data_IF_079242153944
#
_entry.id   IF_079242153944
#
_cell.length_a   1.000
_cell.length_b   1.000
_cell.length_c   1.000
_cell.angle_alpha   90.00
_cell.angle_beta   90.00
_cell.angle_gamma   90.00
#
_symmetry.space_group_name_H-M   'P 1'
#
loop_
_entity.id
_entity.type
_entity.pdbx_description
1 polymer ?
#
# COMPACT_ATOMS: atom_id res chain seq x y z
N UNK A 1 23.39 2.42 45.17
CA UNK A 1 24.33 2.16 43.49
C UNK A 1 23.70 1.50 42.67
N UNK A 2 23.16 1.47 42.13
CA UNK A 2 22.10 1.42 40.81
C UNK A 2 23.55 0.37 39.78
N UNK A 3 22.94 -1.22 40.58
CA UNK A 3 23.81 -1.61 39.01
C UNK A 3 23.43 -1.55 37.68
N UNK A 4 23.48 -1.20 36.96
CA UNK A 4 23.36 -1.00 35.38
C UNK A 4 23.29 -2.51 35.16
N UNK A 5 22.80 -3.24 34.92
CA UNK A 5 22.95 -4.36 34.04
C UNK A 5 22.88 -3.78 32.58
N UNK A 6 24.48 -3.87 32.08
CA UNK A 6 24.65 -3.76 30.74
C UNK A 6 23.95 -5.21 30.58
N UNK A 7 23.25 -5.73 29.98
CA UNK A 7 22.83 -7.23 29.35
C UNK A 7 23.15 -7.04 28.50
N UNK A 8 23.66 -8.10 28.02
CA UNK A 8 24.33 -8.03 26.59
C UNK A 8 22.84 -8.37 25.86
N UNK A 9 22.77 -7.84 24.48
CA UNK A 9 21.33 -7.40 24.07
C UNK A 9 21.49 -8.85 23.08
N UNK A 10 20.45 -9.74 23.78
CA UNK A 10 20.17 -11.09 23.43
C UNK A 10 19.69 -11.08 21.77
N UNK A 11 19.24 -10.09 21.39
CA UNK A 11 18.62 -9.69 20.17
C UNK A 11 18.77 -8.54 19.60
N UNK A 12 18.97 -8.60 18.08
CA UNK A 12 19.01 -6.98 17.81
C UNK A 12 18.83 -7.48 16.16
N UNK A 13 17.83 -6.34 16.04
CA UNK A 13 17.80 -5.39 14.51
C UNK A 13 18.91 -4.87 13.88
N UNK A 14 19.27 -5.37 12.77
CA UNK A 14 19.95 -4.70 12.06
C UNK A 14 19.64 -4.39 10.47
N UNK A 15 20.79 -3.12 10.01
CA UNK A 15 20.11 -3.02 8.44
C UNK A 15 21.55 -3.19 8.07
N UNK A 16 21.89 -4.21 6.96
CA UNK A 16 22.70 -3.75 6.04
C UNK A 16 22.66 -3.42 4.67
N UNK A 17 23.59 -2.52 4.18
CA UNK A 17 23.52 -1.76 2.40
C UNK A 17 23.86 -2.88 1.43
N UNK A 18 22.77 -2.83 0.73
CA UNK A 18 22.81 -3.87 -0.33
C UNK A 18 23.36 -3.20 -2.05
N UNK A 19 23.24 -1.87 -2.01
CA UNK A 19 23.13 -0.71 -2.77
C UNK A 19 23.13 0.35 -2.24
N UNK A 20 23.24 1.45 -3.43
CA UNK A 20 23.20 2.88 -2.82
C UNK A 20 21.35 3.08 -2.20
N UNK A 21 20.16 2.39 -2.58
CA UNK A 21 18.96 2.57 -2.24
C UNK A 21 18.81 1.45 -1.97
N UNK A 22 19.30 0.30 -1.59
CA UNK A 22 18.67 -1.08 -1.54
C UNK A 22 19.31 -1.57 0.28
N UNK A 23 18.77 -2.03 0.93
CA UNK A 23 18.93 -2.43 1.98
C UNK A 23 18.18 -3.79 2.27
N UNK A 24 19.01 -4.83 3.44
CA UNK A 24 18.58 -5.74 3.99
C UNK A 24 18.62 -5.67 5.65
N UNK A 25 17.15 -5.75 5.93
CA UNK A 25 16.55 -5.58 7.18
C UNK A 25 16.46 -7.03 8.01
N UNK A 26 17.31 -7.42 9.20
CA UNK A 26 17.44 -8.79 9.46
C UNK A 26 16.97 -7.99 10.98
N UNK A 27 17.54 -9.68 11.37
CA UNK A 27 17.19 -10.04 13.15
C UNK A 27 18.55 -11.36 13.28
N UNK A 28 18.76 -10.67 14.24
CA UNK A 28 20.14 -11.85 14.78
C UNK A 28 20.22 -12.03 16.06
N UNK A 29 20.47 -13.64 16.57
CA UNK A 29 20.42 -13.31 18.16
C UNK A 29 21.61 -14.35 18.64
N UNK A 30 22.27 -14.48 19.46
CA UNK A 30 22.99 -15.62 19.86
C UNK A 30 22.73 -16.07 20.66
N UNK A 31 21.17 -16.51 21.30
CA UNK A 31 20.53 -17.06 21.69
C UNK A 31 19.24 -17.88 20.84
N UNK A 32 18.59 -18.73 21.78
CA UNK A 32 17.78 -19.67 20.95
C UNK A 32 16.36 -18.40 21.60
N UNK A 33 15.03 -18.08 20.79
CA UNK A 33 13.85 -17.59 21.41
C UNK A 33 13.22 -18.74 22.30
N UNK A 34 13.10 -18.45 23.03
CA UNK A 34 12.23 -19.22 24.19
C UNK A 34 11.07 -20.22 23.42
N UNK A 35 10.85 -21.16 23.70
CA UNK A 35 9.72 -22.20 22.57
C UNK A 35 8.50 -21.21 22.50
N UNK A 36 7.78 -21.19 21.24
CA UNK A 36 6.88 -20.69 21.21
C UNK A 36 5.42 -21.10 21.68
N UNK A 37 4.63 -20.84 22.55
CA UNK A 37 3.43 -21.49 22.72
C UNK A 37 2.58 -21.58 21.62
N UNK A 38 1.99 -22.53 21.88
CA UNK A 38 0.22 -22.96 20.65
C UNK A 38 -0.37 -21.59 20.59
N UNK A 39 -0.25 -21.26 21.62
CA UNK A 39 -1.59 -19.92 21.81
C UNK A 39 -0.86 -18.75 22.64
N UNK A 40 -0.99 -17.51 21.93
CA UNK A 40 -0.99 -16.29 22.52
C UNK A 40 -1.97 -14.77 22.19
N UNK A 41 -1.70 -14.29 23.25
CA UNK A 41 -2.97 -13.24 23.30
C UNK A 41 -2.43 -12.49 21.89
N UNK A 42 -3.69 -11.58 21.69
CA UNK A 42 -3.49 -10.70 20.74
C UNK A 42 -2.94 -9.65 21.29
N UNK A 43 -2.81 -8.58 20.38
CA UNK A 43 -2.25 -7.05 21.00
C UNK A 43 -2.90 -5.93 20.90
N UNK A 44 -2.73 -4.80 21.72
CA UNK A 44 -3.60 -3.23 21.68
C UNK A 44 -2.52 -2.75 21.01
N UNK A 45 -2.61 -1.19 20.54
CA UNK A 45 -1.42 -0.26 20.51
C UNK A 45 -1.81 1.02 20.54
N UNK A 46 -0.72 1.59 21.43
CA UNK A 46 -1.20 2.48 22.07
C UNK A 46 0.37 3.97 22.28
N UNK A 47 0.08 4.69 21.97
CA UNK A 47 1.51 5.73 22.05
C UNK A 47 1.16 6.76 23.23
N UNK A 48 2.20 7.37 24.04
CA UNK A 48 1.76 8.17 24.63
C UNK A 48 2.13 9.69 24.12
N UNK A 49 2.56 9.26 23.16
CA UNK A 49 2.99 10.54 22.13
C UNK A 49 2.07 10.63 21.10
N UNK A 50 1.14 11.47 21.15
CA UNK A 50 -0.17 11.81 19.80
C UNK A 50 0.33 13.02 18.82
N UNK A 51 1.04 13.04 17.46
CA UNK A 51 1.08 14.32 17.08
C UNK A 51 0.09 15.03 17.09
N UNK A 52 0.08 17.16 16.93
CA UNK A 52 -0.55 17.90 17.39
C UNK A 52 -2.07 17.38 15.83
N UNK A 53 -3.22 17.73 16.11
CA UNK A 53 -4.11 17.50 15.41
C UNK A 53 -4.28 15.67 14.52
N UNK A 54 -3.19 14.75 14.97
CA UNK A 54 -3.85 13.52 14.99
C UNK A 54 -4.99 12.54 16.33
N UNK A 55 -5.49 11.70 15.83
CA UNK A 55 -6.29 10.80 16.66
C UNK A 55 -6.46 9.51 16.11
N UNK A 56 -6.62 8.32 17.19
CA UNK A 56 -6.75 6.86 16.98
C UNK A 56 -8.06 7.42 16.05
N UNK A 57 -8.19 6.43 14.51
CA UNK A 57 -9.27 6.32 14.02
C UNK A 57 -9.92 4.63 14.19
N UNK A 58 -8.90 4.10 14.52
CA UNK A 58 -9.79 2.97 15.44
C UNK A 58 -8.29 2.15 15.84
N UNK A 59 -8.51 0.81 16.33
CA UNK A 59 -7.08 0.20 17.34
C UNK A 59 -5.48 -0.20 16.24
N UNK A 60 -5.54 -0.25 15.38
CA UNK A 60 -4.16 0.17 14.57
C UNK A 60 -3.98 1.31 13.50
N UNK A 61 -4.88 2.39 13.22
CA UNK A 61 -4.56 3.82 12.75
C UNK A 61 -4.71 4.99 13.37
N UNK A 62 -3.36 5.74 13.22
CA UNK A 62 -3.16 7.42 14.11
C UNK A 62 -2.88 8.44 13.10
N UNK A 63 -4.25 8.80 12.72
CA UNK A 63 -4.11 10.10 11.57
C UNK A 63 -4.65 11.06 11.86
N UNK A 64 -4.62 11.82 10.81
CA UNK A 64 -5.29 13.74 10.70
C UNK A 64 -6.70 12.79 10.14
N UNK A 65 -7.91 13.14 11.28
CA UNK A 65 -8.92 13.38 10.41
C UNK A 65 -9.61 13.25 8.88
N UNK A 66 -8.93 14.07 8.35
CA UNK A 66 -9.20 14.65 6.74
C UNK A 66 -8.70 13.21 5.93
N UNK A 67 -7.53 12.18 6.63
CA UNK A 67 -6.63 11.31 5.65
C UNK A 67 -7.46 10.21 5.26
N UNK A 68 -7.98 10.26 5.76
CA UNK A 68 -9.35 8.86 5.66
C UNK A 68 -8.43 7.58 5.27
N UNK A 69 -7.65 7.51 6.30
CA UNK A 69 -6.49 6.55 6.22
C UNK A 69 -5.52 6.04 5.05
N UNK A 70 -5.45 7.53 4.53
CA UNK A 70 -4.23 7.34 3.50
C UNK A 70 -3.07 8.70 4.52
N UNK A 71 -2.01 7.83 4.58
CA UNK A 71 -1.44 8.88 5.93
C UNK A 71 -1.31 8.54 6.71
N UNK A 72 -1.16 9.26 8.13
CA UNK A 72 -0.54 8.95 9.60
C UNK A 72 0.28 7.55 9.33
N UNK A 73 -0.46 6.82 10.52
CA UNK A 73 0.49 5.71 11.34
C UNK A 73 -0.84 4.45 10.92
N UNK A 74 0.06 3.34 10.48
CA UNK A 74 -0.32 2.16 10.37
C UNK A 74 0.19 1.11 11.20
N UNK A 75 -0.36 0.19 12.12
CA UNK A 75 0.22 -0.24 12.97
C UNK A 75 -0.11 -1.93 12.74
N UNK A 76 1.06 -2.82 12.49
CA UNK A 76 0.69 -3.87 12.20
C UNK A 76 1.64 -4.78 13.25
N UNK A 77 1.72 -6.47 13.10
CA UNK A 77 2.49 -7.41 13.77
C UNK A 77 2.67 -8.53 13.27
N UNK A 78 3.65 -9.39 13.34
CA UNK A 78 3.88 -10.68 12.63
C UNK A 78 4.72 -11.35 13.76
N UNK A 79 4.31 -12.43 13.66
CA UNK A 79 4.52 -13.37 14.82
C UNK A 79 6.20 -13.68 14.78
N UNK A 80 7.16 -13.70 15.50
CA UNK A 80 8.96 -13.77 15.60
C UNK A 80 8.77 -15.71 16.23
N UNK A 81 9.44 -16.16 15.09
CA UNK A 81 9.64 -17.67 15.90
C UNK A 81 11.29 -17.83 15.62
N UNK A 82 11.92 -18.83 16.63
CA UNK A 82 12.86 -19.21 16.36
C UNK A 82 13.57 -19.48 14.91
N UNK A 83 12.84 -20.01 14.15
CA UNK A 83 13.24 -19.98 12.76
C UNK A 83 13.55 -18.57 12.01
N UNK A 84 12.98 -17.50 12.35
CA UNK A 84 12.72 -16.36 11.84
C UNK A 84 13.96 -15.51 12.38
N UNK A 85 14.72 -16.27 12.86
CA UNK A 85 16.60 -15.39 13.75
C UNK A 85 17.22 -15.53 12.29
N UNK A 86 17.84 -15.03 11.93
CA UNK A 86 19.12 -14.83 10.83
C UNK A 86 17.97 -14.76 9.53
N UNK A 87 17.09 -14.48 9.53
CA UNK A 87 16.22 -14.35 8.08
C UNK A 87 16.30 -12.56 8.03
N UNK A 88 16.20 -12.44 6.65
CA UNK A 88 16.67 -10.45 6.28
C UNK A 88 15.71 -10.20 5.18
N UNK A 89 14.67 -9.40 5.11
CA UNK A 89 13.86 -8.72 4.19
C UNK A 89 14.78 -7.54 3.68
N UNK A 90 14.66 -7.95 2.21
CA UNK A 90 15.37 -6.99 1.15
C UNK A 90 14.29 -5.70 1.31
N UNK A 91 14.42 -4.90 1.18
CA UNK A 91 13.90 -3.58 1.14
C UNK A 91 14.72 -2.61 0.20
N UNK A 92 14.29 -2.39 -0.78
CA UNK A 92 14.35 -1.50 -2.38
C UNK A 92 13.86 -0.32 -2.34
N UNK A 93 14.60 0.74 -3.21
CA UNK A 93 14.28 2.54 -2.77
C UNK A 93 14.34 2.76 -1.87
N UNK A 94 15.13 2.49 -0.33
CA UNK A 94 15.71 3.20 0.18
C UNK A 94 16.61 4.47 0.50
N UNK A 95 16.03 5.54 0.80
CA UNK A 95 17.12 6.77 0.91
C UNK A 95 17.32 7.25 1.93
N UNK A 96 16.99 6.44 3.31
CA UNK A 96 17.42 6.51 4.19
C UNK A 96 17.30 5.06 5.18
N UNK A 97 17.91 4.68 6.11
CA UNK A 97 18.12 3.98 7.19
C UNK A 97 18.98 4.35 8.24
N UNK A 98 18.45 3.34 9.58
CA UNK A 98 18.91 3.62 11.03
C UNK A 98 18.72 2.87 11.81
N UNK A 99 19.45 1.97 12.48
CA UNK A 99 19.58 1.02 13.89
C UNK A 99 19.08 2.33 14.71
N UNK A 100 18.32 1.98 15.64
CA UNK A 100 18.20 2.18 17.13
C UNK A 100 17.39 2.04 17.92
N UNK A 101 17.29 2.48 19.04
CA UNK A 101 16.10 1.82 19.84
C UNK A 101 15.45 2.78 20.09
N UNK A 102 14.18 2.31 19.76
CA UNK A 102 12.44 3.02 20.24
C UNK A 102 12.38 2.92 21.43
N UNK A 103 12.55 3.46 22.41
CA UNK A 103 11.89 3.51 24.34
C UNK A 103 13.04 2.46 24.67
N UNK A 104 11.75 0.85 24.65
CA UNK A 104 12.23 -0.34 25.37
C UNK A 104 12.88 -1.30 23.94
N UNK A 105 12.42 -1.10 23.00
CA UNK A 105 12.68 -1.44 21.74
C UNK A 105 13.83 -1.36 20.90
N UNK A 106 14.49 -2.67 20.11
CA UNK A 106 15.39 -2.57 19.21
C UNK A 106 14.88 -1.93 18.07
N UNK A 107 15.28 -1.23 17.25
CA UNK A 107 14.63 -1.48 16.01
C UNK A 107 15.02 -0.80 14.48
N UNK A 108 14.28 -0.31 13.86
CA UNK A 108 15.15 0.08 12.02
C UNK A 108 13.87 1.06 11.68
N UNK A 109 14.29 2.00 11.65
CA UNK A 109 13.96 3.68 10.78
C UNK A 109 14.65 3.43 9.27
N UNK A 110 13.02 2.92 8.09
CA UNK A 110 13.63 3.41 6.54
C UNK A 110 12.50 4.09 5.92
N UNK A 111 13.35 5.22 5.37
CA UNK A 111 12.74 6.42 4.50
C UNK A 111 12.40 5.10 2.73
N UNK A 112 11.53 5.62 2.17
CA UNK A 112 11.77 5.15 0.90
C UNK A 112 11.67 6.37 0.17
N UNK A 113 12.19 6.41 -1.28
CA UNK A 113 11.87 7.54 -2.38
C UNK A 113 10.45 7.24 -2.70
N UNK A 114 9.69 8.77 -2.60
CA UNK A 114 8.88 9.26 -2.54
C UNK A 114 8.66 10.35 -3.63
N UNK A 115 8.01 10.46 -4.57
CA UNK A 115 8.21 11.36 -5.79
C UNK A 115 6.94 12.66 -5.54
N UNK A 116 5.77 12.40 -4.58
CA UNK A 116 5.34 13.16 -4.22
C UNK A 116 4.39 13.93 -5.23
N UNK A 117 3.90 12.51 -6.02
CA UNK A 117 3.14 12.32 -7.02
C UNK A 117 1.26 11.98 -6.34
N UNK A 118 1.44 11.76 -5.40
CA UNK A 118 0.39 11.05 -4.75
C UNK A 118 0.18 11.57 -3.32
N UNK A 119 -0.87 12.03 -2.55
CA UNK A 119 -0.73 12.00 -1.06
C UNK A 119 -1.03 10.76 -0.59
N UNK A 120 -0.59 11.14 0.89
CA UNK A 120 -1.01 9.82 1.92
C UNK A 120 -0.09 8.27 1.75
N UNK A 121 0.89 8.80 0.58
CA UNK A 121 2.00 7.80 0.60
C UNK A 121 2.67 7.42 1.80
N UNK A 122 2.62 5.83 2.46
CA UNK A 122 3.05 5.42 3.10
C UNK A 122 4.93 4.95 2.63
N UNK A 123 5.47 6.10 2.68
CA UNK A 123 7.17 6.64 2.39
C UNK A 123 8.35 6.26 3.68
N UNK A 124 7.44 5.92 4.89
CA UNK A 124 8.55 5.63 5.85
C UNK A 124 8.50 4.24 6.50
N UNK A 125 8.73 3.66 7.26
CA UNK A 125 9.01 2.45 8.08
C UNK A 125 9.55 2.56 9.18
N UNK A 126 9.01 1.74 10.83
CA UNK A 126 9.75 1.33 11.05
C UNK A 126 9.20 0.37 11.63
N UNK A 127 10.53 -0.50 12.08
CA UNK A 127 10.39 -2.32 12.54
C UNK A 127 11.05 -2.18 13.98
N UNK A 128 10.02 -3.22 14.40
CA UNK A 128 10.37 -2.94 16.17
C UNK A 128 10.64 -4.37 16.68
N UNK A 129 11.84 -4.45 17.32
CA UNK A 129 11.45 -6.13 17.55
C UNK A 129 11.03 -6.40 19.03
N UNK A 130 10.46 -7.22 19.16
CA UNK A 130 9.84 -7.62 20.32
C UNK A 130 9.80 -8.81 21.04
N UNK A 131 10.43 -9.30 21.13
CA UNK A 131 11.05 -11.03 21.75
C UNK A 131 10.40 -11.22 22.94
N UNK A 132 9.67 -10.74 23.73
CA UNK A 132 9.19 -10.85 25.29
C UNK A 132 7.36 -11.16 24.48
N UNK A 133 7.06 -10.39 23.63
CA UNK A 133 5.78 -10.52 23.07
C UNK A 133 5.78 -11.28 21.95
N UNK A 134 6.43 -12.03 21.66
CA UNK A 134 6.88 -13.06 20.22
C UNK A 134 6.66 -12.43 19.01
N UNK A 135 6.75 -10.88 19.21
CA UNK A 135 6.72 -10.04 17.51
C UNK A 135 7.86 -9.50 16.98
N UNK A 136 7.37 -8.88 16.00
CA UNK A 136 7.87 -8.11 15.09
C UNK A 136 6.85 -6.85 14.65
N UNK A 137 7.02 -5.98 15.31
CA UNK A 137 5.64 -4.78 14.93
C UNK A 137 6.64 -3.87 13.75
N UNK A 138 5.57 -3.68 12.66
CA UNK A 138 5.40 -2.81 11.73
C UNK A 138 5.02 -1.51 11.75
N UNK A 139 5.48 -0.56 11.58
CA UNK A 139 4.90 1.05 11.59
C UNK A 139 4.80 1.48 10.40
N UNK A 140 3.86 1.22 9.33
CA UNK A 140 4.01 2.35 8.20
C UNK A 140 3.64 4.03 8.60
N UNK A 141 4.44 4.44 7.80
CA UNK A 141 4.05 6.16 8.06
C UNK A 141 3.92 6.70 6.93
N UNK A 142 3.44 7.46 6.75
CA UNK A 142 2.58 8.56 5.70
C UNK A 142 3.66 9.62 5.24
N UNK A 143 3.58 9.80 3.95
CA UNK A 143 4.39 11.21 3.81
C UNK A 143 4.08 12.50 4.44
N UNK A 144 2.72 12.34 5.49
CA UNK A 144 2.36 13.94 5.94
C UNK A 144 3.02 13.52 7.69
N UNK A 145 3.46 12.44 7.89
CA UNK A 145 4.35 12.46 8.89
C UNK A 145 5.61 13.30 9.11
N UNK A 146 6.76 13.80 10.08
CA UNK A 146 7.82 14.12 9.97
C UNK A 146 8.71 12.80 10.43
N UNK A 147 10.00 12.88 10.19
CA UNK A 147 10.43 11.57 11.19
C UNK A 147 10.96 11.48 12.09
N UNK A 148 10.75 13.03 12.84
CA UNK A 148 11.05 13.67 14.41
C UNK A 148 9.46 13.04 14.90
N UNK A 149 8.51 12.87 14.78
CA UNK A 149 7.40 12.97 14.70
C UNK A 149 7.13 11.22 14.87
N UNK A 150 7.30 10.77 13.63
CA UNK A 150 7.32 9.27 13.46
C UNK A 150 8.27 8.20 14.57
N UNK A 151 9.63 9.07 15.06
CA UNK A 151 10.48 8.57 15.92
C UNK A 151 9.98 8.50 17.23
N UNK A 152 9.14 9.87 17.42
CA UNK A 152 8.65 9.89 18.91
C UNK A 152 6.89 9.04 19.41
N UNK A 153 6.79 8.54 18.70
CA UNK A 153 5.68 7.99 18.38
C UNK A 153 5.64 6.63 18.39
N UNK A 154 6.98 6.09 18.10
CA UNK A 154 7.21 4.67 18.24
C UNK A 154 8.03 4.36 19.59
N UNK A 155 9.04 5.95 20.04
CA UNK A 155 9.96 5.88 21.21
C UNK A 155 8.65 5.74 22.26
N UNK A 156 7.40 5.93 22.33
CA UNK A 156 6.01 6.29 23.10
C UNK A 156 5.22 4.86 23.12
N UNK A 157 5.67 4.15 22.28
CA UNK A 157 4.61 2.75 21.75
C UNK A 157 4.95 2.11 23.03
N UNK A 158 3.32 1.68 23.80
CA UNK A 158 2.99 0.85 24.14
C UNK A 158 2.16 -0.10 23.66
N UNK A 159 2.65 -1.35 24.14
CA UNK A 159 2.06 -2.58 23.56
C UNK A 159 1.05 -3.08 24.54
N UNK A 160 0.29 -3.79 24.44
CA UNK A 160 -0.11 -4.54 25.89
C UNK A 160 -1.32 -5.37 25.46
N UNK A 161 -1.40 -6.36 25.84
CA UNK A 161 -2.28 -7.98 25.54
C UNK A 161 -3.48 -7.75 25.70
N UNK A 162 -4.43 -8.15 24.80
CA UNK A 162 -5.87 -8.41 25.54
C UNK A 162 -6.31 -9.79 25.76
N UNK A 163 -7.17 -9.61 25.63
CA UNK A 163 -8.06 -10.84 26.11
C UNK A 163 -8.40 -12.49 25.27
N UNK A 164 -8.00 -11.57 23.57
CA UNK A 164 -8.17 -13.07 22.82
C UNK A 164 -6.46 -13.17 22.18
N UNK A 165 -7.16 -14.58 22.21
CA UNK A 165 -5.93 -15.80 22.18
C UNK A 165 -5.92 -15.58 20.84
N UNK A 166 -4.87 -16.38 19.86
CA UNK A 166 -4.22 -16.11 18.79
C UNK A 166 -3.68 -17.92 18.70
N UNK A 167 -3.89 -18.60 17.70
CA UNK A 167 -3.23 -19.90 17.69
C UNK A 167 -2.02 -19.69 16.87
N UNK A 168 -0.88 -19.39 17.11
CA UNK A 168 0.36 -19.28 16.48
C UNK A 168 0.61 -19.80 15.13
N UNK A 169 0.21 -20.76 14.93
CA UNK A 169 0.31 -22.00 13.84
C UNK A 169 -0.20 -21.26 12.95
N UNK A 170 -1.43 -20.65 12.89
CA UNK A 170 -2.53 -20.03 11.76
C UNK A 170 -2.09 -18.67 11.51
N UNK A 171 -1.19 -17.88 12.64
CA UNK A 171 -0.59 -16.36 12.28
C UNK A 171 1.09 -16.18 11.24
N UNK A 172 0.87 -14.90 10.41
CA UNK A 172 1.55 -14.11 9.48
C UNK A 172 2.81 -14.66 10.32
N UNK A 173 3.98 -14.88 10.15
CA UNK A 173 5.24 -14.72 10.82
C UNK A 173 6.57 -13.75 9.84
N UNK A 174 7.59 -13.39 10.38
CA UNK A 174 8.74 -12.91 9.77
C UNK A 174 9.47 -13.51 8.82
N UNK A 175 9.25 -14.65 8.70
CA UNK A 175 9.83 -15.54 7.52
C UNK A 175 8.92 -15.75 6.65
N UNK A 176 7.86 -15.78 6.65
CA UNK A 176 6.51 -15.24 5.32
C UNK A 176 6.61 -13.81 5.36
N UNK A 177 6.86 -12.97 5.78
CA UNK A 177 7.48 -11.20 5.18
C UNK A 177 8.36 -11.95 4.67
N UNK A 178 9.34 -12.51 5.05
CA UNK A 178 10.91 -12.09 4.48
C UNK A 178 10.48 -13.05 3.12
N UNK A 179 9.64 -14.12 2.92
CA UNK A 179 9.86 -14.63 1.74
C UNK A 179 8.15 -15.00 1.46
N UNK A 180 7.30 -13.95 1.19
CA UNK A 180 6.08 -14.05 0.71
C UNK A 180 5.81 -15.28 -0.31
N UNK A 181 4.61 -16.07 0.21
CA UNK A 181 4.13 -16.88 -1.06
C UNK A 181 3.46 -15.98 -2.05
N UNK A 182 4.25 -16.24 -3.11
CA UNK A 182 3.84 -15.40 -4.03
C UNK A 182 2.62 -16.68 -4.72
N UNK A 183 1.04 -15.94 -4.23
CA UNK A 183 -0.19 -16.25 -4.54
C UNK A 183 0.13 -15.66 -6.07
N UNK A 184 -0.04 -16.86 -7.16
CA UNK A 184 0.38 -16.67 -8.35
C UNK A 184 -1.61 -15.64 -8.77
N UNK A 185 -1.13 -14.50 -8.14
CA UNK A 185 -2.74 -13.99 -8.31
C UNK A 185 -2.10 -13.27 -9.93
N UNK A 186 -2.86 -13.14 -10.59
CA UNK A 186 -2.60 -13.01 -11.97
C UNK A 186 -1.47 -12.02 -11.97
N UNK A 187 -0.28 -11.21 -13.00
CA UNK A 187 0.29 -10.79 -13.32
C UNK A 187 -0.49 -9.55 -13.59
N UNK A 188 -0.47 -8.30 -12.35
CA UNK A 188 -0.80 -6.71 -12.62
C UNK A 188 -0.34 -6.12 -13.84
N UNK A 189 -1.18 -6.60 -15.19
CA UNK A 189 -0.59 -6.47 -16.00
C UNK A 189 -0.51 -4.42 -16.30
N UNK A 190 0.33 -3.48 -15.84
CA UNK A 190 0.11 -2.59 -15.70
C UNK A 190 0.91 -1.57 -17.13
N UNK A 191 1.00 -1.83 -18.02
CA UNK A 191 0.83 -1.71 -19.64
C UNK A 191 0.95 -2.93 -20.57
N UNK A 192 0.17 -1.94 -21.63
CA UNK A 192 -0.18 -3.19 -22.91
C UNK A 192 1.12 -2.63 -23.85
N UNK A 193 2.33 -3.55 -24.62
CA UNK A 193 2.06 -2.89 -25.47
C UNK A 193 1.61 -2.53 -26.60
N UNK A 194 1.81 -1.62 -27.50
CA UNK A 194 1.03 -0.81 -28.45
C UNK A 194 0.46 -2.16 -29.57
N UNK A 195 1.03 -3.58 -29.74
CA UNK A 195 1.42 -3.95 -30.92
C UNK A 195 0.32 -5.17 -30.11
N UNK A 196 0.20 -5.14 -29.04
CA UNK A 196 -0.99 -5.89 -28.19
C UNK A 196 -2.58 -5.68 -28.22
N UNK A 197 -2.62 -3.95 -28.00
CA UNK A 197 -3.87 -2.98 -27.87
C UNK A 197 -4.54 -3.81 -29.43
N UNK A 198 -6.01 -3.81 -28.79
CA UNK A 198 -7.19 -4.14 -29.87
C UNK A 198 -7.70 -2.67 -29.85
N UNK A 199 -7.81 -2.52 -31.14
CA UNK A 199 -8.16 -0.98 -31.19
C UNK A 199 -9.58 -1.34 -32.33
N UNK A 200 -10.97 -1.03 -31.16
CA UNK A 200 -11.63 -0.54 -32.54
C UNK A 200 -12.58 0.71 -32.99
N UNK A 201 -13.06 0.52 -33.81
CA UNK A 201 -13.24 1.55 -34.75
C UNK A 201 -14.90 1.93 -34.71
N UNK A 202 -15.27 3.35 -34.25
CA UNK A 202 -16.65 3.61 -34.63
C UNK A 202 -17.49 2.79 -35.53
N UNK A 203 -18.52 2.06 -35.23
CA UNK A 203 -19.62 1.38 -36.12
C UNK A 203 -18.74 0.31 -36.14
N UNK A 204 -17.93 -0.55 -35.44
CA UNK A 204 -17.38 -1.75 -35.44
C UNK A 204 -18.23 -2.75 -34.44
N UNK A 205 -18.65 -3.54 -34.17
CA UNK A 205 -19.05 -4.56 -33.78
C UNK A 205 -17.94 -5.63 -33.12
N UNK A 206 -17.77 -5.99 -32.39
CA UNK A 206 -16.78 -6.59 -31.42
C UNK A 206 -17.31 -7.23 -30.01
N UNK A 207 -16.34 -8.89 -30.12
CA UNK A 207 -17.07 -9.40 -28.80
C UNK A 207 -16.11 -9.57 -27.74
N UNK A 208 -16.79 -9.61 -26.25
CA UNK A 208 -16.01 -9.49 -25.43
C UNK A 208 -16.28 -10.65 -24.19
N UNK A 209 -15.52 -10.70 -23.20
CA UNK A 209 -15.88 -11.36 -22.61
C UNK A 209 -16.20 -10.91 -20.97
N UNK A 210 -17.12 -10.65 -20.19
CA UNK A 210 -17.69 -10.16 -19.21
C UNK A 210 -17.77 -10.70 -18.24
N UNK A 211 -17.18 -10.44 -16.84
CA UNK A 211 -17.51 -11.18 -15.79
C UNK A 211 -18.83 -10.89 -14.68
N UNK A 212 -19.52 -10.50 -13.88
CA UNK A 212 -20.45 -10.63 -13.61
C UNK A 212 -21.41 -11.84 -12.25
N UNK A 213 -22.49 -11.47 -12.13
CA UNK A 213 -23.45 -12.41 -11.16
C UNK A 213 -24.50 -12.69 -11.90
N UNK A 214 -24.48 -14.07 -11.60
CA UNK A 214 -26.09 -14.79 -12.17
C UNK A 214 -27.18 -14.34 -11.68
N UNK A 215 -28.39 -14.68 -11.72
CA UNK A 215 -29.72 -14.33 -10.80
C UNK A 215 -29.79 -14.88 -9.48
N UNK A 216 -28.84 -15.80 -8.99
CA UNK A 216 -28.50 -16.12 -7.83
C UNK A 216 -27.44 -15.47 -7.16
N UNK A 217 -26.61 -14.93 -7.82
CA UNK A 217 -25.62 -14.36 -7.26
C UNK A 217 -24.60 -14.84 -6.75
N UNK A 218 -24.67 -15.78 -7.87
CA UNK A 218 -22.90 -17.05 -8.31
C UNK A 218 -22.23 -16.28 -9.23
N UNK A 219 -20.79 -15.90 -8.83
CA UNK A 219 -19.66 -15.18 -10.23
C UNK A 219 -19.87 -16.07 -11.43
N UNK A 220 -20.41 -15.76 -12.63
CA UNK A 220 -20.12 -16.07 -14.10
C UNK A 220 -19.50 -15.17 -14.60
N UNK A 221 -18.52 -15.75 -16.19
CA UNK A 221 -18.23 -15.35 -16.89
C UNK A 221 -18.46 -15.72 -18.51
N UNK A 222 -19.36 -14.68 -19.09
CA UNK A 222 -19.84 -14.88 -20.06
C UNK A 222 -19.02 -14.42 -21.93
N UNK A 223 -18.83 -15.28 -22.51
CA UNK A 223 -18.27 -14.64 -23.86
C UNK A 223 -18.92 -13.90 -25.04
N UNK A 224 -19.97 -14.44 -24.85
CA UNK A 224 -21.45 -14.23 -25.80
C UNK A 224 -21.85 -12.44 -25.65
N UNK A 225 -20.42 -11.91 -25.37
CA UNK A 225 -21.46 -10.25 -25.07
C UNK A 225 -20.94 -9.55 -26.22
N UNK A 226 -21.84 -8.72 -27.20
CA UNK A 226 -21.14 -8.10 -28.33
C UNK A 226 -21.14 -6.74 -27.76
N UNK A 227 -20.68 -5.72 -28.10
CA UNK A 227 -20.41 -4.63 -28.14
C UNK A 227 -20.15 -3.79 -29.36
N UNK A 228 -20.76 -2.56 -29.52
CA UNK A 228 -21.22 -1.93 -30.80
C UNK A 228 -20.34 -0.37 -30.43
N UNK A 229 -19.87 0.19 -30.74
CA UNK A 229 -19.49 1.84 -30.40
C UNK A 229 -19.79 2.41 -31.35
N UNK A 230 -20.66 3.31 -30.99
CA UNK A 230 -22.12 4.29 -31.39
C UNK A 230 -21.72 5.42 -31.97
N UNK A 231 -21.17 5.79 -30.76
CA UNK A 231 -20.46 7.15 -31.14
C UNK A 231 -18.85 7.56 -29.87
N UNK A 232 -18.25 8.48 -30.33
CA UNK A 232 -17.24 8.80 -29.49
C UNK A 232 -17.19 10.49 -29.90
N UNK A 233 -17.03 11.27 -28.78
CA UNK A 233 -17.26 12.89 -28.96
C UNK A 233 -15.98 12.98 -27.79
N UNK A 234 -15.52 14.16 -28.37
CA UNK A 234 -14.26 14.74 -27.18
C UNK A 234 -15.34 16.47 -26.99
N UNK A 235 -14.86 16.91 -25.62
CA UNK A 235 -14.87 18.08 -25.77
C UNK A 235 -13.78 18.81 -24.93
N UNK A 236 -13.99 20.39 -24.31
CA UNK A 236 -13.24 20.87 -23.83
C UNK A 236 -13.71 21.41 -22.67
N UNK A 237 -14.98 20.91 -22.24
CA UNK A 237 -16.05 21.27 -21.29
C UNK A 237 -16.66 20.27 -20.75
N UNK A 238 -17.21 19.81 -19.86
CA UNK A 238 -18.00 19.08 -19.27
C UNK A 238 -19.78 18.89 -19.88
N UNK A 239 -20.16 20.12 -21.01
CA UNK A 239 -21.24 19.81 -21.51
C UNK A 239 -21.73 18.52 -21.87
N UNK A 240 -21.02 17.45 -22.51
CA UNK A 240 -21.68 16.47 -23.05
C UNK A 240 -22.32 15.52 -22.00
N UNK A 241 -21.87 15.58 -20.53
CA UNK A 241 -22.25 15.15 -19.48
C UNK A 241 -23.79 15.00 -18.97
N UNK A 242 -24.25 16.15 -19.59
CA UNK A 242 -25.62 16.80 -19.76
C UNK A 242 -26.43 17.02 -18.44
N UNK A 243 -25.52 17.21 -17.36
CA UNK A 243 -26.37 17.25 -16.13
C UNK A 243 -25.84 16.29 -14.73
N UNK A 244 -25.39 15.62 -15.66
CA UNK A 244 -25.06 13.69 -14.65
C UNK A 244 -24.23 14.26 -13.68
N UNK A 245 -24.23 13.62 -12.39
CA UNK A 245 -23.87 13.91 -11.07
C UNK A 245 -22.05 13.28 -11.80
N UNK A 246 -20.96 13.76 -11.11
CA UNK A 246 -19.60 13.93 -11.33
C UNK A 246 -19.05 13.08 -9.58
N UNK A 247 -18.27 12.61 -10.28
CA UNK A 247 -17.70 11.59 -8.72
C UNK A 247 -16.90 12.96 -8.42
N UNK A 248 -16.37 12.58 -7.02
CA UNK A 248 -16.42 13.80 -5.81
C UNK A 248 -14.73 14.24 -6.33
N UNK A 249 -14.14 13.15 -6.89
CA UNK A 249 -12.57 13.64 -7.20
C UNK A 249 -12.57 14.35 -8.71
N UNK A 250 -13.46 14.98 -9.47
CA UNK A 250 -14.17 15.63 -10.54
C UNK A 250 -14.33 16.89 -9.71
N UNK A 251 -14.60 17.29 -8.60
CA UNK A 251 -14.88 19.16 -8.30
C UNK A 251 -14.25 19.93 -8.98
N UNK A 252 -13.14 19.87 -8.97
CA UNK A 252 -11.65 21.03 -9.56
C UNK A 252 -11.74 20.34 -10.84
N UNK A 253 -11.95 19.72 -11.85
CA UNK A 253 -11.12 19.58 -13.04
C UNK A 253 -11.70 20.50 -14.07
N UNK A 254 -12.82 21.41 -13.87
CA UNK A 254 -13.06 22.74 -14.68
C UNK A 254 -12.70 23.97 -14.06
N UNK A 255 -12.42 25.27 -14.60
CA UNK A 255 -12.28 26.30 -13.98
C UNK A 255 -13.26 27.24 -14.24
N UNK A 256 -13.19 28.82 -13.39
CA UNK A 256 -14.07 29.39 -13.21
C UNK A 256 -15.01 29.93 -14.88
N UNK A 257 -14.42 29.65 -16.32
CA UNK A 257 -15.36 29.67 -17.40
C UNK A 257 -15.84 28.01 -17.96
N UNK A 258 -16.18 27.11 -16.77
CA UNK A 258 -16.43 26.13 -16.89
C UNK A 258 -15.75 24.98 -18.50
N UNK A 259 -14.49 25.43 -18.31
CA UNK A 259 -13.55 25.02 -19.30
C UNK A 259 -12.63 23.74 -18.22
N UNK A 260 -12.29 22.89 -18.93
CA UNK A 260 -11.50 21.46 -18.16
C UNK A 260 -10.35 22.38 -17.66
N UNK A 261 -9.86 22.40 -16.75
CA UNK A 261 -8.33 22.62 -16.23
C UNK A 261 -7.16 21.81 -16.92
N UNK A 262 -6.30 22.42 -16.64
CA UNK A 262 -4.71 21.62 -17.36
C UNK A 262 -4.01 20.95 -16.37
N UNK A 263 -3.85 19.78 -16.77
CA UNK A 263 -3.45 18.64 -15.94
C UNK A 263 -1.23 18.83 -15.92
N UNK A 264 -1.48 18.26 -14.87
CA UNK A 264 0.22 18.48 -14.74
C UNK A 264 0.60 16.92 -14.73
N UNK A 265 1.72 16.87 -15.62
CA UNK A 265 1.97 15.48 -16.20
C UNK A 265 3.75 15.80 -15.70
N UNK A 266 4.41 14.55 -14.91
CA UNK A 266 5.09 14.38 -14.77
C UNK A 266 5.90 12.91 -15.35
N UNK A 267 6.64 13.22 -16.06
CA UNK A 267 7.30 12.04 -16.44
C UNK A 267 8.44 11.48 -15.86
N UNK A 268 8.71 9.95 -15.55
CA UNK A 268 9.81 9.34 -14.72
C UNK A 268 10.34 8.86 -15.36
N UNK A 269 11.50 8.52 -15.09
CA UNK A 269 12.68 8.09 -15.57
C UNK A 269 12.72 7.25 -14.50
N UNK A 270 12.03 5.53 -14.32
CA UNK A 270 12.09 4.52 -13.25
C UNK A 270 13.90 4.03 -13.25
N UNK A 271 13.62 3.70 -11.92
CA UNK A 271 15.22 3.37 -11.20
C UNK A 271 15.04 1.72 -11.43
N UNK A 272 16.02 1.39 -10.72
CA UNK A 272 16.26 -0.12 -10.31
C UNK A 272 16.14 -0.71 -8.75
N UNK A 273 15.95 0.40 -8.21
CA UNK A 273 15.64 0.28 -6.95
C UNK A 273 16.86 -0.20 -5.94
N UNK A 274 17.60 -0.75 -6.62
CA UNK A 274 19.00 -0.68 -5.76
C UNK A 274 20.19 0.16 -6.16
N UNK A 275 20.39 0.88 -7.47
CA UNK A 275 21.22 1.09 -7.79
C UNK A 275 20.76 3.13 -8.28
N UNK A 276 19.59 3.06 -8.17
CA UNK A 276 19.00 3.87 -8.74
C UNK A 276 16.98 4.04 -8.45
N UNK A 277 17.05 5.22 -7.96
CA UNK A 277 15.60 5.39 -8.04
C UNK A 277 14.77 6.14 -8.91
N UNK A 278 13.28 5.86 -9.10
CA UNK A 278 12.62 6.70 -9.51
C UNK A 278 12.98 8.10 -9.63
N UNK A 279 12.81 9.07 -10.63
CA UNK A 279 12.97 10.62 -10.81
C UNK A 279 12.43 11.16 -11.89
N UNK A 280 11.43 12.58 -11.17
CA UNK A 280 11.08 13.08 -12.64
C UNK A 280 12.18 13.52 -13.45
N UNK A 281 12.33 12.99 -14.44
CA UNK A 281 12.70 14.04 -15.80
C UNK A 281 12.20 15.41 -16.38
N UNK A 282 10.77 15.45 -16.08
CA UNK A 282 10.11 16.42 -16.59
C UNK A 282 8.97 16.64 -16.38
N UNK A 283 8.51 17.89 -16.31
CA UNK A 283 6.81 18.09 -15.81
C UNK A 283 6.74 19.09 -16.33
N UNK A 284 5.28 18.76 -17.20
CA UNK A 284 4.35 19.97 -18.01
C UNK A 284 2.89 19.96 -17.90
N UNK A 285 2.50 21.25 -17.88
CA UNK A 285 1.28 21.40 -18.23
C UNK A 285 0.28 21.31 -19.56
N UNK A 286 -0.42 19.98 -19.71
CA UNK A 286 -1.65 19.84 -20.43
C UNK A 286 -2.74 19.59 -20.95
N UNK A 287 -3.04 20.30 -22.10
CA UNK A 287 -5.07 20.18 -21.87
C UNK A 287 -5.57 19.40 -22.01
N UNK A 288 -6.58 19.07 -20.97
CA UNK A 288 -7.43 17.63 -21.11
C UNK A 288 -8.37 18.06 -21.76
N UNK A 289 -9.10 17.02 -22.18
CA UNK A 289 -10.29 16.52 -23.04
C UNK A 289 -11.11 15.65 -22.03
N UNK A 290 -12.37 16.01 -22.48
CA UNK A 290 -13.41 14.40 -22.18
C UNK A 290 -13.43 14.00 -23.11
N UNK A 291 -13.69 12.74 -23.06
CA UNK A 291 -13.97 11.75 -23.85
C UNK A 291 -15.27 10.84 -23.73
N UNK A 292 -16.16 11.36 -24.52
CA UNK A 292 -17.57 10.67 -24.56
C UNK A 292 -17.87 9.66 -25.45
N UNK A 293 -17.98 7.97 -24.94
CA UNK A 293 -18.12 7.02 -25.99
C UNK A 293 -19.44 6.45 -25.41
N UNK A 294 -20.36 6.46 -26.66
CA UNK A 294 -21.70 5.46 -26.49
C UNK A 294 -21.31 4.36 -27.00
N UNK A 295 -21.88 3.05 -26.20
CA UNK A 295 -21.29 1.78 -26.67
C UNK A 295 -22.54 0.91 -26.38
N UNK A 296 -23.43 0.34 -27.22
CA UNK A 296 -24.15 -0.65 -27.06
C UNK A 296 -23.99 -1.79 -27.04
N UNK A 297 -24.12 -2.66 -25.48
CA UNK A 297 -24.20 -3.72 -25.66
C UNK A 297 -25.10 -4.68 -25.29
N UNK A 298 -24.63 -6.36 -26.08
CA UNK A 298 -25.82 -6.57 -26.14
C UNK A 298 -25.56 -8.25 -25.73
N UNK A 299 -25.98 -8.89 -25.00
CA UNK A 299 -25.90 -10.29 -24.26
C UNK A 299 -26.76 -11.33 -25.09
N UNK A 300 -25.98 -12.23 -25.84
CA UNK A 300 -26.40 -13.14 -27.09
C UNK A 300 -26.34 -14.42 -26.38
N UNK A 301 -26.18 -14.73 -25.26
CA UNK A 301 -26.52 -15.38 -24.37
C UNK A 301 -28.15 -15.88 -23.58
N UNK A 302 -28.47 -17.07 -23.01
CA UNK A 302 -29.95 -17.32 -22.35
C UNK A 302 -29.38 -17.04 -21.00
N UNK A 303 -28.40 -16.80 -20.46
CA UNK A 303 -27.96 -16.01 -19.23
C UNK A 303 -28.25 -14.92 -19.04
N UNK A 304 -28.92 -14.72 -17.88
CA UNK A 304 -28.72 -13.02 -17.57
C UNK A 304 -27.83 -12.91 -16.42
N UNK A 305 -26.97 -11.50 -16.58
CA UNK A 305 -25.77 -11.27 -16.33
C UNK A 305 -26.18 -10.35 -15.12
N UNK A 306 -25.74 -9.54 -13.96
CA UNK A 306 -25.72 -8.26 -13.21
C UNK A 306 -24.54 -8.44 -12.32
N UNK A 307 -23.98 -6.85 -12.47
CA UNK A 307 -23.39 -6.50 -12.17
C UNK A 307 -22.15 -6.66 -13.25
N UNK A 308 -22.04 -6.56 -14.31
CA UNK A 308 -21.15 -7.13 -15.63
C UNK A 308 -20.14 -6.15 -15.13
N UNK A 309 -18.65 -6.86 -15.38
CA UNK A 309 -17.54 -6.02 -15.38
C UNK A 309 -16.84 -6.12 -16.82
N UNK A 310 -16.35 -5.63 -17.34
CA UNK A 310 -15.54 -5.85 -18.86
C UNK A 310 -14.15 -5.36 -18.67
#
# INVERSE_FOLDING_TARGET
>A
TTAAYAGVKMYRMYVEKQGDYSVKTGITSENKLADLPAQIHDIDFKTGYIPEGMKWADESHLEYPQSKRMGGFSFASVLLDSDDLNQALENKNVVESEERTFGKYEGVYLKYNNLKTEKGVFDQRIYLLCPDEYRVITIYIGDDVSKEDAVKVAENLEITENDKMLETAKMYTWSDEVNPKVETGGEMVTSVPENKLKVHKIGEDFTLSASGEDKDGNNIVNDKISAHVDSVQTADDLKLLNGADLPEEWENVINSNGKLVKNKVSYIKSGDGVNSVDRVIKTENVNQKLVYATVTYTNNSDQEIKHMLY
#
